data_IF_535195336250
#
_entry.id   IF_535195336250
#
_cell.length_a   1.000
_cell.length_b   1.000
_cell.length_c   1.000
_cell.angle_alpha   90.00
_cell.angle_beta   90.00
_cell.angle_gamma   90.00
#
_symmetry.space_group_name_H-M   'P 1'
#
loop_
_entity.id
_entity.type
_entity.pdbx_description
1 polymer ?
#
# COMPACT_ATOMS: atom_id res chain seq x y z
N UNK A 1 -26.66 -51.86 40.30
CA UNK A 1 -28.53 -51.84 39.77
C UNK A 1 -28.56 -50.20 39.03
N UNK A 2 -28.42 -49.23 38.30
CA UNK A 2 -29.15 -48.15 37.70
C UNK A 2 -28.04 -47.44 37.11
N UNK A 3 -27.73 -46.99 36.29
CA UNK A 3 -26.78 -45.84 35.18
C UNK A 3 -26.34 -44.73 36.00
N UNK A 4 -25.83 -43.50 35.53
CA UNK A 4 -25.93 -42.20 35.39
C UNK A 4 -26.72 -41.96 34.27
N UNK A 5 -27.81 -41.20 34.48
CA UNK A 5 -28.19 -40.56 33.14
C UNK A 5 -27.68 -38.98 32.73
N UNK A 6 -26.33 -38.65 32.01
CA UNK A 6 -26.75 -37.70 31.23
C UNK A 6 -28.09 -36.82 30.80
N UNK A 7 -28.04 -35.32 31.13
CA UNK A 7 -28.72 -34.91 30.36
C UNK A 7 -28.29 -33.92 29.66
N UNK A 8 -28.24 -33.39 28.48
CA UNK A 8 -27.87 -32.45 27.39
C UNK A 8 -28.91 -31.61 27.37
N UNK A 9 -28.48 -30.46 27.82
CA UNK A 9 -29.26 -28.75 26.66
C UNK A 9 -28.67 -27.55 26.67
N UNK A 10 -27.61 -27.13 25.86
CA UNK A 10 -27.28 -25.94 25.70
C UNK A 10 -27.81 -24.71 25.62
N UNK A 11 -27.89 -23.96 26.34
CA UNK A 11 -28.26 -22.25 25.83
C UNK A 11 -27.20 -21.29 26.91
N UNK A 12 -27.00 -19.98 26.48
CA UNK A 12 -26.96 -19.05 26.87
C UNK A 12 -26.15 -18.81 28.02
N UNK A 13 -24.93 -18.58 28.29
CA UNK A 13 -24.39 -16.42 28.22
C UNK A 13 -23.23 -16.51 28.89
N UNK A 14 -22.34 -16.67 27.37
CA UNK A 14 -21.29 -15.62 27.49
C UNK A 14 -21.21 -14.66 26.81
N UNK A 15 -21.53 -13.47 27.85
CA UNK A 15 -21.06 -12.12 28.01
C UNK A 15 -19.90 -11.97 27.46
N UNK A 16 -19.43 -12.02 26.05
CA UNK A 16 -18.16 -11.45 26.02
C UNK A 16 -18.53 -10.09 25.29
N UNK A 17 -17.96 -8.77 26.18
CA UNK A 17 -17.66 -7.22 25.97
C UNK A 17 -17.35 -7.58 24.60
N UNK A 18 -18.29 -6.70 23.64
CA UNK A 18 -18.21 -6.12 22.68
C UNK A 18 -18.31 -4.47 22.48
N UNK A 19 -17.18 -4.39 22.78
CA UNK A 19 -16.70 -2.85 22.89
C UNK A 19 -15.60 -2.44 22.82
N UNK A 20 -14.69 -2.80 21.64
CA UNK A 20 -13.53 -2.35 20.94
C UNK A 20 -13.06 -2.88 19.24
N UNK A 21 -13.48 -2.77 18.08
CA UNK A 21 -13.59 -2.81 17.22
C UNK A 21 -14.15 -1.99 16.00
N UNK A 22 -13.51 -0.80 16.20
CA UNK A 22 -14.08 0.14 14.97
C UNK A 22 -13.21 1.43 14.29
N UNK A 23 -12.41 0.50 13.85
CA UNK A 23 -11.06 1.21 13.46
C UNK A 23 -11.40 2.23 11.83
N UNK A 24 -11.04 3.50 11.93
CA UNK A 24 -11.29 4.33 11.50
C UNK A 24 -11.13 3.99 9.44
N UNK A 25 -11.60 3.74 9.24
CA UNK A 25 -11.40 3.50 7.47
C UNK A 25 -10.90 4.80 6.92
N UNK A 26 -10.00 5.03 7.02
CA UNK A 26 -9.90 6.27 5.84
C UNK A 26 -9.37 4.93 4.15
N UNK A 27 -9.90 3.64 4.03
CA UNK A 27 -10.10 2.87 3.07
C UNK A 27 -10.87 1.65 3.92
N UNK A 28 -12.00 1.41 2.93
CA UNK A 28 -13.11 0.60 3.40
C UNK A 28 -12.22 -0.49 3.91
N UNK A 29 -12.01 -1.05 5.07
CA UNK A 29 -11.71 -2.55 5.52
C UNK A 29 -13.09 -3.21 5.81
N UNK A 30 -14.58 -2.84 5.60
CA UNK A 30 -15.63 -3.23 5.80
C UNK A 30 -15.93 -4.03 4.37
N UNK A 31 -15.93 -5.45 4.17
CA UNK A 31 -16.21 -6.20 3.44
C UNK A 31 -17.59 -5.89 2.04
N UNK A 32 -17.74 -4.62 2.37
CA UNK A 32 -18.42 -3.55 1.19
C UNK A 32 -17.73 -2.93 0.19
N UNK A 33 -16.11 -3.78 -0.12
CA UNK A 33 -15.84 -3.37 -1.49
C UNK A 33 -16.75 -3.46 -2.69
N UNK A 34 -17.66 -3.10 -2.98
CA UNK A 34 -18.85 -2.99 -4.59
C UNK A 34 -17.57 -3.67 -5.24
N UNK A 35 -17.98 -4.61 -6.38
CA UNK A 35 -17.03 -4.84 -7.27
C UNK A 35 -17.18 -3.75 -8.18
N UNK A 36 -16.15 -2.63 -8.69
CA UNK A 36 -16.52 -1.75 -9.96
C UNK A 36 -17.33 -2.55 -11.00
N UNK A 37 -17.67 -3.37 -11.26
CA UNK A 37 -18.31 -3.97 -12.22
C UNK A 37 -19.22 -3.03 -12.70
N UNK A 38 -19.16 -2.51 -13.61
CA UNK A 38 -20.44 -1.21 -14.46
C UNK A 38 -19.34 -0.09 -15.19
N UNK A 39 -18.32 -0.36 -15.15
CA UNK A 39 -17.96 1.31 -15.76
C UNK A 39 -16.68 0.58 -16.87
N UNK A 40 -16.61 0.53 -18.22
CA UNK A 40 -15.57 0.18 -19.04
C UNK A 40 -14.26 0.64 -18.54
N UNK A 41 -13.85 1.04 -17.93
CA UNK A 41 -12.51 1.93 -18.01
C UNK A 41 -12.14 1.44 -16.29
N UNK A 42 -10.99 1.05 -16.22
CA UNK A 42 -10.29 0.94 -14.52
C UNK A 42 -10.36 2.27 -13.51
N UNK A 43 -10.20 2.60 -12.65
CA UNK A 43 -9.90 3.58 -11.76
C UNK A 43 -8.67 4.30 -11.61
N UNK A 44 -8.19 6.14 -11.57
CA UNK A 44 -7.12 5.77 -10.80
C UNK A 44 -7.16 7.15 -10.08
N UNK A 45 -6.47 6.69 -8.43
CA UNK A 45 -6.48 7.07 -7.29
C UNK A 45 -5.60 8.17 -6.78
N UNK A 46 -5.45 8.93 -6.38
CA UNK A 46 -4.24 9.93 -6.20
C UNK A 46 -4.34 10.41 -4.55
N UNK A 47 -3.24 10.26 -3.38
CA UNK A 47 -2.93 11.18 -2.68
C UNK A 47 -1.89 12.08 -2.82
N UNK A 48 -2.08 13.30 -1.68
CA UNK A 48 -1.30 14.86 -2.17
C UNK A 48 -1.10 14.52 -0.39
N UNK A 49 0.09 14.15 0.64
CA UNK A 49 0.34 14.34 1.75
C UNK A 49 1.10 16.01 1.60
N UNK A 50 0.87 16.78 2.83
CA UNK A 50 1.60 17.64 2.99
C UNK A 50 2.35 17.69 3.90
N UNK A 51 4.06 18.41 3.51
CA UNK A 51 5.11 18.40 4.18
C UNK A 51 5.07 19.69 5.34
N UNK A 52 3.85 20.76 4.62
CA UNK A 52 3.51 21.85 5.78
C UNK A 52 2.48 22.35 6.41
N UNK A 53 1.57 21.63 5.81
CA UNK A 53 0.09 21.88 6.35
C UNK A 53 0.24 21.01 7.72
N UNK A 54 -0.76 20.89 8.60
CA UNK A 54 -0.61 20.08 9.59
C UNK A 54 -2.48 20.87 10.76
N UNK A 55 -2.69 19.37 10.60
CA UNK A 55 -4.15 19.76 12.00
C UNK A 55 -3.26 19.34 13.12
N UNK A 56 -3.47 20.27 14.27
CA UNK A 56 -2.18 19.99 15.48
C UNK A 56 -3.58 20.09 16.54
N UNK A 57 -3.41 19.71 18.01
CA UNK A 57 -3.40 19.95 19.59
C UNK A 57 -1.95 20.01 20.01
N UNK A 58 -2.22 21.07 20.96
CA UNK A 58 -1.21 21.22 22.07
C UNK A 58 -1.81 19.87 23.17
N UNK A 59 -0.67 19.23 23.23
CA UNK A 59 -0.15 18.11 23.89
C UNK A 59 0.70 18.42 25.36
N UNK A 60 1.65 19.30 24.90
CA UNK A 60 2.56 19.63 25.64
C UNK A 60 1.78 19.64 27.72
N UNK A 61 1.12 19.65 28.17
CA UNK A 61 0.28 19.53 29.28
C UNK A 61 -1.09 18.72 29.42
N UNK A 62 -0.67 18.18 28.91
CA UNK A 62 -2.00 16.66 28.69
C UNK A 62 -1.36 15.64 29.81
N UNK A 63 -2.18 14.78 30.39
CA UNK A 63 -1.83 13.78 31.26
C UNK A 63 -1.45 12.79 30.23
N UNK A 64 -1.19 11.44 30.83
CA UNK A 64 -1.01 10.38 29.36
C UNK A 64 -2.50 9.82 29.47
N UNK A 65 -3.49 10.11 30.05
CA UNK A 65 -5.16 9.63 29.34
C UNK A 65 -5.30 10.83 28.32
N UNK A 66 -5.10 12.01 28.96
CA UNK A 66 -5.90 12.96 27.91
C UNK A 66 -4.83 12.92 26.40
N UNK A 67 -3.64 12.38 26.20
CA UNK A 67 -2.57 12.47 25.60
C UNK A 67 -3.09 11.09 24.72
N UNK A 68 -3.72 9.71 25.10
CA UNK A 68 -4.10 8.64 24.12
C UNK A 68 -4.88 9.27 23.49
N UNK A 69 -5.82 9.88 24.58
CA UNK A 69 -7.40 10.49 23.74
C UNK A 69 -7.45 10.79 22.57
N UNK A 70 -6.41 12.01 22.73
CA UNK A 70 -5.75 12.68 21.35
C UNK A 70 -5.20 11.92 20.27
N UNK A 71 -4.05 11.11 20.63
CA UNK A 71 -3.54 10.06 20.09
C UNK A 71 -4.66 8.98 19.14
N UNK A 72 -5.99 8.44 19.79
CA UNK A 72 -6.84 8.10 19.36
C UNK A 72 -7.98 9.03 18.49
N UNK A 73 -7.92 10.03 18.95
CA UNK A 73 -8.72 10.90 17.81
C UNK A 73 -8.05 11.03 16.65
N UNK A 74 -6.75 10.87 16.64
CA UNK A 74 -6.01 11.00 15.26
C UNK A 74 -6.11 9.89 14.41
N UNK A 75 -6.02 8.58 15.05
CA UNK A 75 -6.24 6.90 14.22
C UNK A 75 -7.67 7.37 13.86
N UNK A 76 -8.73 7.66 14.66
CA UNK A 76 -10.50 8.07 14.03
C UNK A 76 -10.42 9.50 12.85
N UNK A 77 -9.64 10.35 12.55
CA UNK A 77 -9.27 11.03 11.64
C UNK A 77 -8.60 10.84 10.53
N UNK A 78 -7.93 9.53 10.36
CA UNK A 78 -7.84 8.84 9.23
C UNK A 78 -8.61 9.26 8.10
N UNK A 79 -7.87 9.98 6.80
CA UNK A 79 -9.06 9.99 5.74
C UNK A 79 -10.01 10.55 5.52
N UNK A 80 -10.80 11.50 6.88
CA UNK A 80 -12.26 12.19 7.15
C UNK A 80 -12.06 13.20 6.43
N UNK A 81 -12.86 13.56 6.13
CA UNK A 81 -13.10 15.55 5.42
C UNK A 81 -12.69 16.15 6.43
N UNK A 82 -12.00 17.32 5.74
CA UNK A 82 -12.21 18.51 6.67
C UNK A 82 -12.86 19.62 6.46
N UNK A 83 -13.51 20.27 7.23
CA UNK A 83 -14.08 21.86 6.87
C UNK A 83 -13.65 22.65 7.73
N UNK A 84 -13.65 23.88 6.94
CA UNK A 84 -13.32 24.96 7.61
C UNK A 84 -14.00 25.75 9.13
N UNK A 85 -14.15 25.95 9.56
CA UNK A 85 -14.86 26.33 10.98
C UNK A 85 -15.20 28.38 10.48
N UNK A 86 -16.06 28.26 10.19
CA UNK A 86 -16.95 29.43 9.67
C UNK A 86 -17.12 30.69 11.34
N UNK A 87 -16.93 31.71 11.33
CA UNK A 87 -16.75 32.55 12.57
C UNK A 87 -18.17 32.81 12.91
N UNK A 88 -18.84 32.87 12.28
CA UNK A 88 -20.47 33.64 12.51
C UNK A 88 -21.57 32.24 12.16
N UNK A 89 -21.67 31.39 11.81
CA UNK A 89 -23.22 30.49 11.06
C UNK A 89 -22.59 29.41 11.43
N UNK A 90 -21.99 28.80 11.80
CA UNK A 90 -22.13 27.28 12.12
C UNK A 90 -21.66 26.26 10.91
N UNK A 91 -22.29 27.17 10.06
CA UNK A 91 -22.09 26.19 7.83
C UNK A 91 -19.98 26.52 7.68
N UNK A 92 -19.78 25.53 8.27
CA UNK A 92 -18.17 25.48 8.09
C UNK A 92 -18.20 25.29 6.22
N UNK A 93 -17.19 25.80 5.63
CA UNK A 93 -16.80 25.74 4.13
C UNK A 93 -16.09 24.28 4.09
N UNK A 94 -16.93 23.24 3.13
CA UNK A 94 -15.91 21.66 2.86
C UNK A 94 -14.75 22.20 2.06
N UNK A 95 -13.73 21.74 2.15
CA UNK A 95 -12.60 21.94 1.16
C UNK A 95 -12.22 20.59 0.47
N UNK A 96 -13.73 20.37 -0.59
CA UNK A 96 -13.84 19.40 -0.94
C UNK A 96 -14.46 19.61 -2.59
N UNK A 97 -14.08 19.02 -3.93
CA UNK A 97 -14.76 19.06 -5.26
C UNK A 97 -15.90 18.00 -5.60
N UNK A 98 -15.47 17.74 -6.84
CA UNK A 98 -16.02 16.51 -7.57
C UNK A 98 -15.50 15.07 -7.48
N UNK A 99 -14.45 15.23 -7.43
CA UNK A 99 -13.40 14.26 -7.42
C UNK A 99 -12.59 14.26 -6.58
N UNK A 100 -12.50 14.98 -5.64
CA UNK A 100 -11.39 15.18 -4.84
C UNK A 100 -11.73 15.68 -2.70
N UNK A 101 -11.39 15.92 -2.21
CA UNK A 101 -11.71 16.09 -0.85
C UNK A 101 -10.19 16.36 -0.04
N UNK A 102 -10.16 17.58 0.93
CA UNK A 102 -8.99 17.47 1.70
C UNK A 102 -9.51 16.61 3.13
N UNK A 103 -8.49 16.11 3.45
CA UNK A 103 -8.67 14.83 4.41
C UNK A 103 -7.62 15.13 5.41
N UNK A 104 -7.54 14.43 6.90
CA UNK A 104 -6.28 14.67 7.68
C UNK A 104 -5.89 13.42 7.57
N UNK A 105 -4.64 12.79 7.53
CA UNK A 105 -3.79 11.70 8.12
C UNK A 105 -3.00 11.45 8.92
N UNK A 106 -2.76 10.43 9.04
CA UNK A 106 -2.39 9.76 10.74
C UNK A 106 -1.46 8.80 10.50
N UNK A 107 -0.05 9.20 11.12
CA UNK A 107 0.86 7.71 11.39
C UNK A 107 0.79 7.17 12.63
N UNK A 108 0.04 7.59 13.51
CA UNK A 108 -0.03 7.70 15.10
C UNK A 108 1.64 7.18 15.89
N UNK A 109 2.57 7.96 15.67
CA UNK A 109 3.67 8.41 15.98
C UNK A 109 3.58 9.73 16.44
N UNK A 110 2.82 10.75 16.18
CA UNK A 110 3.26 12.19 16.79
C UNK A 110 1.56 12.19 17.43
N UNK A 111 1.31 12.21 18.48
CA UNK A 111 -0.14 12.29 19.28
C UNK A 111 -0.40 14.29 18.61
N UNK A 112 -1.51 14.42 18.43
CA UNK A 112 -1.92 16.19 17.85
C UNK A 112 -1.36 16.42 16.56
N UNK A 113 -0.93 15.64 16.10
CA UNK A 113 0.15 16.25 14.97
C UNK A 113 -0.88 15.61 13.23
N UNK A 114 -1.33 15.85 12.95
CA UNK A 114 -2.47 15.02 11.60
C UNK A 114 -1.73 15.77 10.63
N UNK A 115 -1.08 15.29 9.67
CA UNK A 115 -0.79 15.93 7.95
C UNK A 115 -1.92 16.02 7.03
N UNK A 116 -2.56 17.39 6.86
CA UNK A 116 -3.01 17.55 6.12
C UNK A 116 -3.12 16.95 4.32
N UNK A 117 -4.14 16.11 3.84
CA UNK A 117 -4.29 15.61 2.98
C UNK A 117 -5.45 15.64 1.59
N UNK A 118 -4.85 15.65 0.37
CA UNK A 118 -5.92 15.25 -0.62
C UNK A 118 -5.72 14.30 -1.22
N UNK A 119 -7.14 13.73 -0.92
CA UNK A 119 -7.58 12.37 -1.86
C UNK A 119 -8.05 12.86 -2.82
N UNK A 120 -8.01 12.41 -4.44
CA UNK A 120 -8.32 12.47 -5.66
C UNK A 120 -9.14 10.29 -5.55
N UNK A 121 -10.63 10.75 -5.53
CA UNK A 121 -11.48 9.69 -5.54
C UNK A 121 -11.44 8.64 -6.74
N UNK A 122 -10.51 7.24 -7.16
CA UNK A 122 -9.98 6.41 -7.82
C UNK A 122 -11.31 5.73 -8.35
N UNK A 123 -12.55 6.15 -7.51
CA UNK A 123 -13.97 5.13 -7.63
C UNK A 123 -14.40 5.95 -8.85
N UNK A 124 -14.13 7.32 -8.46
CA UNK A 124 -14.83 8.19 -9.41
C UNK A 124 -14.05 8.34 -10.79
N UNK A 125 -12.72 8.68 -10.31
CA UNK A 125 -12.00 9.59 -12.06
C UNK A 125 -11.23 7.78 -12.91
N UNK A 126 -11.14 7.96 -13.74
CA UNK A 126 -11.14 6.58 -14.55
C UNK A 126 -9.81 7.20 -15.63
N UNK A 127 -8.79 5.83 -15.28
CA UNK A 127 -7.93 5.86 -16.16
C UNK A 127 -8.27 6.53 -17.89
N UNK A 128 -7.50 6.91 -18.39
CA UNK A 128 -6.93 6.85 -19.89
C UNK A 128 -7.84 8.51 -19.75
N UNK A 129 -8.97 8.92 -18.75
CA UNK A 129 -9.75 10.01 -18.92
C UNK A 129 -9.07 11.75 -19.21
N UNK A 130 -7.87 11.30 -19.02
CA UNK A 130 -7.01 12.86 -18.05
C UNK A 130 -7.70 13.75 -16.74
N UNK A 131 -8.54 12.63 -16.26
CA UNK A 131 -9.48 13.30 -15.19
C UNK A 131 -8.49 13.80 -13.67
N UNK A 132 -7.71 13.21 -13.93
CA UNK A 132 -6.66 13.10 -12.60
C UNK A 132 -6.22 14.16 -12.45
N UNK A 133 -5.54 14.55 -13.48
CA UNK A 133 -4.29 15.72 -14.14
C UNK A 133 -5.66 17.35 -13.99
N UNK A 134 -6.35 17.10 -14.01
CA UNK A 134 -7.55 18.10 -14.01
C UNK A 134 -8.09 18.02 -12.65
N UNK A 135 -8.16 17.33 -12.07
CA UNK A 135 -8.40 17.21 -10.50
C UNK A 135 -7.72 18.04 -9.75
N UNK A 136 -6.46 17.56 -10.01
CA UNK A 136 -5.08 18.23 -9.16
C UNK A 136 -5.00 19.70 -9.64
N UNK A 137 -5.44 20.22 -10.84
CA UNK A 137 -5.30 21.64 -10.96
C UNK A 137 -6.45 22.06 -9.74
N UNK A 138 -7.75 21.80 -9.95
CA UNK A 138 -8.33 22.22 -9.32
C UNK A 138 -8.32 22.14 -7.01
N UNK A 139 -7.80 21.07 -7.19
CA UNK A 139 -6.71 21.27 -6.15
C UNK A 139 -6.06 22.42 -5.71
N UNK A 140 -5.47 22.53 -6.78
CA UNK A 140 -3.83 23.60 -6.47
C UNK A 140 -5.06 24.56 -6.60
N UNK A 141 -5.53 25.23 -7.43
CA UNK A 141 -6.67 26.68 -7.41
C UNK A 141 -7.33 27.03 -6.16
N UNK A 142 -7.77 25.72 -5.45
CA UNK A 142 -8.78 25.36 -3.81
C UNK A 142 -7.85 25.65 -3.27
N UNK A 143 -6.32 25.56 -2.72
CA UNK A 143 -5.21 25.37 -1.97
C UNK A 143 -4.67 26.71 -2.10
N UNK A 144 -4.70 27.66 -3.17
CA UNK A 144 -4.92 28.88 -3.83
C UNK A 144 -6.05 29.57 -2.48
N UNK A 145 -6.78 29.98 -3.12
CA UNK A 145 -8.32 30.08 -2.62
C UNK A 145 -8.36 29.98 -1.46
N UNK A 146 -7.96 28.74 -0.66
CA UNK A 146 -7.99 28.47 0.79
C UNK A 146 -7.52 29.03 1.42
N UNK A 147 -5.64 29.24 0.94
CA UNK A 147 -4.98 30.44 1.62
C UNK A 147 -4.63 30.22 3.61
N UNK A 148 -4.10 28.56 3.60
CA UNK A 148 -4.13 28.12 5.37
C UNK A 148 -3.06 28.88 5.91
N UNK A 149 -3.69 29.46 6.90
CA UNK A 149 -2.54 29.92 7.59
C UNK A 149 -2.89 29.80 9.32
N UNK A 150 -1.79 29.30 9.97
CA UNK A 150 -1.52 28.91 11.52
C UNK A 150 -2.51 29.83 12.41
N UNK A 151 -3.14 28.91 13.51
CA UNK A 151 -4.26 29.21 14.09
C UNK A 151 -5.76 29.57 13.45
N UNK A 152 -5.63 28.68 12.27
CA UNK A 152 -7.26 28.67 11.69
C UNK A 152 -7.66 27.48 11.84
N UNK A 153 -9.18 27.49 12.72
CA UNK A 153 -9.96 26.20 13.16
C UNK A 153 -10.52 25.33 11.73
N UNK A 154 -10.18 24.18 11.98
CA UNK A 154 -11.14 23.26 10.90
C UNK A 154 -11.58 22.27 12.17
N UNK A 155 -12.93 21.41 11.56
CA UNK A 155 -13.62 20.44 12.05
C UNK A 155 -12.96 19.02 11.23
N UNK A 156 -12.61 18.10 12.01
CA UNK A 156 -12.56 16.67 10.86
C UNK A 156 -13.81 15.76 11.40
N UNK A 157 -14.37 15.38 10.17
CA UNK A 157 -15.36 14.57 10.21
C UNK A 157 -15.32 13.35 11.41
N UNK A 158 -16.75 13.41 11.97
CA UNK A 158 -16.44 11.97 13.21
C UNK A 158 -15.80 12.50 14.24
N UNK A 159 -15.20 13.58 14.31
CA UNK A 159 -13.97 13.51 14.93
C UNK A 159 -14.36 14.11 16.24
N UNK A 160 -14.25 13.00 17.44
CA UNK A 160 -14.31 13.57 18.85
C UNK A 160 -13.50 14.53 19.65
N UNK A 161 -12.66 15.33 19.09
CA UNK A 161 -11.71 16.26 19.78
C UNK A 161 -11.26 17.67 18.95
N UNK A 162 -12.87 17.64 18.49
CA UNK A 162 -12.86 19.12 17.29
C UNK A 162 -13.37 20.10 18.13
N UNK A 163 -12.08 20.76 17.62
CA UNK A 163 -11.90 21.54 16.48
C UNK A 163 -9.91 21.69 16.57
N UNK A 164 -9.71 21.26 15.37
CA UNK A 164 -8.34 21.29 14.87
C UNK A 164 -7.49 22.62 14.88
N UNK A 165 -6.48 23.09 15.16
CA UNK A 165 -5.48 24.15 14.67
C UNK A 165 -4.75 23.79 13.81
N UNK A 166 -4.76 24.38 12.43
CA UNK A 166 -3.62 24.86 11.57
C UNK A 166 -2.46 25.77 12.32
N UNK A 167 -1.80 24.51 11.54
CA UNK A 167 -0.25 24.90 11.97
C UNK A 167 0.47 25.01 10.07
N UNK A 168 0.97 25.46 9.63
CA UNK A 168 1.24 25.88 8.13
C UNK A 168 2.59 26.55 8.07
N UNK A 169 3.60 26.18 7.36
CA UNK A 169 4.74 26.27 7.23
C UNK A 169 4.99 27.37 6.07
N UNK A 170 6.23 27.35 5.96
CA UNK A 170 6.44 28.60 4.69
C UNK A 170 6.05 28.61 3.32
N UNK A 171 5.13 29.46 2.67
CA UNK A 171 4.63 29.25 1.33
C UNK A 171 4.25 27.58 1.35
N UNK A 172 2.90 27.44 2.07
CA UNK A 172 2.13 26.15 1.80
C UNK A 172 2.30 25.60 0.43
N UNK A 173 1.92 26.96 -0.50
CA UNK A 173 1.19 26.65 -1.95
C UNK A 173 2.11 25.84 -2.59
N UNK A 174 3.72 26.70 -2.67
CA UNK A 174 5.03 26.43 -3.07
C UNK A 174 5.83 24.86 -2.27
N UNK A 175 4.84 24.34 -1.46
CA UNK A 175 5.71 23.74 -0.20
C UNK A 175 5.45 22.20 -1.21
N UNK A 176 6.78 20.87 -0.90
CA UNK A 176 6.54 20.21 -1.69
C UNK A 176 5.55 19.12 -0.67
N UNK A 177 4.71 18.43 -1.46
CA UNK A 177 3.76 17.14 -0.85
C UNK A 177 4.46 16.20 -1.32
N UNK A 178 4.50 14.73 -0.67
CA UNK A 178 4.25 14.04 -1.44
C UNK A 178 3.32 13.08 -1.90
N UNK A 179 3.40 12.33 -3.11
CA UNK A 179 2.02 11.82 -3.68
C UNK A 179 2.32 10.13 -3.86
N UNK A 180 1.50 10.00 -3.69
CA UNK A 180 0.34 8.57 -3.71
C UNK A 180 0.10 8.10 -4.71
N UNK A 181 0.19 7.19 -5.84
CA UNK A 181 -0.96 6.65 -6.89
C UNK A 181 -1.31 5.41 -6.74
N UNK A 182 -3.00 5.53 -6.80
CA UNK A 182 -3.43 3.90 -6.73
C UNK A 182 -4.09 3.28 -8.01
N UNK A 183 -4.07 1.96 -8.71
CA UNK A 183 -4.06 2.50 -10.01
C UNK A 183 -4.10 0.41 -10.16
N UNK A 184 -4.99 -0.08 -10.72
CA UNK A 184 -4.69 -1.45 -11.78
C UNK A 184 -3.47 -1.50 -12.50
N UNK A 185 -2.36 -2.49 -12.08
CA UNK A 185 -1.55 -2.92 -12.84
C UNK A 185 -1.01 -4.45 -13.56
N UNK A 186 -1.33 -4.56 -14.79
CA UNK A 186 -0.27 -5.92 -14.71
C UNK A 186 0.19 -6.23 -14.22
N UNK A 187 0.87 -7.77 -13.27
CA UNK A 187 1.91 -7.82 -13.21
C UNK A 187 3.23 -8.10 -14.10
N UNK A 188 3.04 -7.90 -15.15
CA UNK A 188 4.24 -7.60 -16.60
C UNK A 188 4.98 -6.21 -16.23
N UNK A 189 3.86 -5.06 -15.87
CA UNK A 189 4.16 -3.86 -15.90
C UNK A 189 4.66 -4.01 -14.10
N UNK A 190 4.46 -4.68 -13.80
CA UNK A 190 5.56 -4.52 -12.08
C UNK A 190 6.70 -5.15 -12.11
N UNK A 191 7.08 -5.86 -13.07
CA UNK A 191 8.34 -6.50 -13.56
C UNK A 191 8.73 -5.50 -14.34
N UNK A 192 8.67 -4.60 -15.19
CA UNK A 192 9.67 -4.00 -15.82
C UNK A 192 9.45 -2.24 -15.23
N UNK A 193 8.95 -2.07 -14.21
CA UNK A 193 8.94 -1.36 -12.96
C UNK A 193 9.98 -2.01 -11.81
N UNK A 194 10.00 -2.85 -11.82
CA UNK A 194 10.85 -3.60 -10.96
C UNK A 194 12.72 -3.56 -11.92
N UNK A 195 12.47 -3.72 -12.48
CA UNK A 195 13.85 -3.51 -13.84
C UNK A 195 14.21 -2.43 -14.20
N UNK A 196 13.34 -0.99 -14.58
CA UNK A 196 13.90 0.38 -14.44
C UNK A 196 14.08 0.84 -13.15
N UNK A 197 13.77 -0.10 -11.98
CA UNK A 197 14.42 0.46 -10.24
C UNK A 197 15.83 0.03 -10.49
N UNK A 198 16.22 -1.45 -10.99
CA UNK A 198 17.08 -2.06 -10.58
C UNK A 198 17.93 -0.82 -11.67
N UNK A 199 17.67 -0.87 -13.45
CA UNK A 199 18.83 -0.43 -13.97
C UNK A 199 18.48 1.24 -13.51
N UNK A 200 18.23 1.69 -12.27
CA UNK A 200 18.62 3.11 -11.96
C UNK A 200 17.40 3.99 -13.53
N UNK A 201 16.55 3.91 -13.85
CA UNK A 201 16.05 4.25 -15.16
C UNK A 201 14.58 5.00 -14.38
N UNK A 202 14.55 6.15 -14.50
CA UNK A 202 13.34 7.10 -14.23
C UNK A 202 12.18 6.33 -14.86
N UNK A 203 10.76 6.83 -13.82
CA UNK A 203 9.35 6.67 -14.03
C UNK A 203 9.11 7.19 -12.85
N UNK A 204 7.92 7.79 -13.55
CA UNK A 204 6.65 8.77 -12.87
C UNK A 204 5.81 8.26 -11.55
N UNK A 205 5.91 6.36 -11.65
CA UNK A 205 5.71 5.49 -11.12
C UNK A 205 6.66 4.97 -9.96
N UNK A 206 7.65 5.62 -10.32
CA UNK A 206 9.06 4.89 -9.32
C UNK A 206 9.32 5.87 -8.23
N UNK A 207 10.04 5.22 -6.92
CA UNK A 207 10.40 6.17 -5.64
C UNK A 207 11.62 6.54 -6.35
N UNK A 208 12.49 7.62 -5.60
CA UNK A 208 13.97 7.75 -5.58
C UNK A 208 14.31 7.38 -4.45
N UNK A 209 13.99 6.70 -3.47
CA UNK A 209 14.34 6.31 -1.78
C UNK A 209 15.59 5.19 -2.57
N UNK A 210 16.21 5.41 -2.56
CA UNK A 210 17.85 4.39 -2.27
C UNK A 210 17.62 3.32 -1.76
N UNK A 211 17.24 3.36 0.01
CA UNK A 211 16.68 1.69 0.31
C UNK A 211 15.76 1.24 -0.49
N UNK A 212 14.53 1.93 -0.36
CA UNK A 212 13.12 1.18 -1.50
C UNK A 212 13.80 0.45 -2.49
N UNK A 213 14.69 1.55 -3.36
CA UNK A 213 15.11 0.55 -4.82
C UNK A 213 15.83 -0.68 -4.31
N UNK A 214 16.46 -0.59 -3.71
CA UNK A 214 17.96 -1.49 -3.16
C UNK A 214 17.15 -3.09 -2.57
N UNK A 215 15.63 -2.93 -1.98
CA UNK A 215 14.70 -3.31 -1.56
C UNK A 215 14.29 -4.04 -2.72
N UNK A 216 13.76 -4.22 -3.61
CA UNK A 216 13.40 -4.36 -4.91
C UNK A 216 14.04 -5.89 -5.34
N UNK A 217 13.70 -6.72 -6.06
CA UNK A 217 13.76 -8.13 -6.65
C UNK A 217 13.58 -7.82 -8.22
N UNK A 218 14.20 -8.07 -9.08
CA UNK A 218 13.88 -8.36 -10.14
C UNK A 218 14.32 -9.56 -10.79
N UNK A 219 13.16 -10.81 -10.85
CA UNK A 219 13.08 -12.17 -11.91
C UNK A 219 13.37 -12.00 -12.69
N UNK A 220 14.60 -11.60 -13.34
CA UNK A 220 14.94 -11.74 -14.73
C UNK A 220 15.44 -13.66 -15.40
N UNK A 221 15.95 -13.30 -16.09
CA UNK A 221 16.10 -14.72 -16.75
C UNK A 221 17.44 -15.81 -15.68
N UNK A 222 18.28 -15.15 -15.28
CA UNK A 222 19.51 -15.57 -14.42
C UNK A 222 18.85 -16.48 -13.31
N UNK A 223 17.53 -15.89 -12.74
CA UNK A 223 17.01 -16.51 -11.46
C UNK A 223 16.55 -17.92 -12.12
N UNK A 224 16.21 -18.47 -13.28
CA UNK A 224 15.55 -19.53 -13.85
C UNK A 224 16.82 -20.58 -14.24
N UNK A 225 18.14 -20.41 -14.03
CA UNK A 225 19.40 -21.02 -14.63
C UNK A 225 18.82 -22.60 -14.32
N UNK A 226 18.80 -22.70 -12.69
CA UNK A 226 18.37 -24.04 -11.87
C UNK A 226 17.19 -24.35 -12.03
N UNK A 227 16.12 -24.18 -13.03
CA UNK A 227 14.62 -24.45 -13.02
C UNK A 227 14.06 -24.32 -11.82
N UNK A 228 13.58 -23.49 -10.91
CA UNK A 228 12.91 -23.39 -9.71
C UNK A 228 11.85 -23.68 -9.50
N UNK A 229 11.79 -25.09 -8.86
CA UNK A 229 10.47 -25.80 -9.03
C UNK A 229 9.67 -26.32 -9.94
N UNK A 230 10.80 -26.58 -11.25
CA UNK A 230 10.91 -26.94 -12.87
C UNK A 230 10.42 -26.02 -13.76
N UNK A 231 10.32 -24.55 -12.97
CA UNK A 231 10.26 -23.41 -13.92
C UNK A 231 11.48 -23.11 -14.89
N UNK A 232 11.22 -22.73 -16.47
CA UNK A 232 12.07 -22.00 -16.93
C UNK A 232 12.02 -20.91 -17.61
N UNK A 233 13.35 -20.34 -18.11
CA UNK A 233 12.90 -19.39 -18.55
C UNK A 233 11.93 -18.66 -19.22
N UNK A 234 11.29 -19.46 -20.03
CA UNK A 234 10.11 -19.21 -21.17
C UNK A 234 9.02 -18.98 -20.30
N UNK A 235 8.71 -18.44 -18.81
CA UNK A 235 7.77 -17.77 -17.87
C UNK A 235 7.48 -16.85 -17.92
N UNK A 236 6.15 -16.18 -18.59
CA UNK A 236 5.72 -15.35 -18.65
C UNK A 236 6.17 -13.82 -17.64
N UNK A 237 6.19 -12.53 -17.85
CA UNK A 237 6.60 -11.54 -17.34
C UNK A 237 5.19 -11.06 -16.26
N UNK A 238 4.42 -11.69 -15.97
CA UNK A 238 3.07 -11.55 -14.90
C UNK A 238 3.76 -12.52 -14.05
N UNK A 239 4.08 -13.76 -14.31
CA UNK A 239 4.41 -14.49 -12.74
C UNK A 239 6.15 -14.01 -12.79
N UNK A 240 6.72 -13.70 -13.30
CA UNK A 240 8.13 -13.23 -12.81
C UNK A 240 7.70 -11.54 -12.24
N UNK A 241 6.77 -11.02 -12.45
CA UNK A 241 6.22 -9.68 -11.53
C UNK A 241 5.46 -10.13 -10.15
N UNK A 242 4.89 -11.45 -10.33
CA UNK A 242 4.18 -11.77 -8.95
C UNK A 242 5.53 -12.24 -8.15
N UNK A 243 6.49 -13.27 -8.99
CA UNK A 243 7.86 -13.68 -8.28
C UNK A 243 8.59 -12.20 -7.44
N UNK A 244 8.86 -11.06 -8.27
CA UNK A 244 9.61 -10.19 -8.31
C UNK A 244 8.94 -9.40 -6.82
N UNK A 245 7.62 -9.12 -6.91
CA UNK A 245 7.41 -8.82 -6.02
C UNK A 245 7.08 -9.43 -4.52
N UNK A 246 7.03 -11.10 -4.18
CA UNK A 246 6.99 -11.32 -2.99
C UNK A 246 8.68 -11.40 -2.52
N UNK A 247 9.61 -12.00 -3.33
CA UNK A 247 10.72 -11.89 -3.25
C UNK A 247 11.32 -10.18 -2.24
N UNK A 248 10.27 -9.23 -3.23
CA UNK A 248 11.20 -8.17 -2.13
C UNK A 248 10.73 -7.18 -1.30
N UNK A 249 9.34 -8.05 -0.91
CA UNK A 249 8.72 -8.03 0.48
C UNK A 249 9.42 -9.34 1.83
N UNK A 250 10.04 -10.35 1.21
CA UNK A 250 10.16 -11.36 1.50
C UNK A 250 11.59 -10.84 2.05
N UNK A 251 12.25 -10.40 1.38
CA UNK A 251 14.37 -10.12 1.82
C UNK A 251 13.92 -8.87 2.32
N UNK A 252 13.10 -8.13 1.53
CA UNK A 252 12.76 -6.72 2.64
C UNK A 252 12.60 -6.98 4.34
N UNK A 253 11.78 -7.92 4.84
CA UNK A 253 11.41 -8.11 5.90
C UNK A 253 12.65 -8.06 6.60
N UNK A 254 13.51 -8.31 6.59
CA UNK A 254 14.77 -8.89 7.05
C UNK A 254 15.48 -7.36 8.16
N UNK A 255 14.97 -6.61 7.83
CA UNK A 255 15.21 -5.42 8.23
C UNK A 255 14.68 -4.82 9.56
N UNK A 256 15.21 -4.80 10.51
CA UNK A 256 14.66 -4.37 11.73
C UNK A 256 13.99 -3.49 11.39
N UNK A 257 12.44 -2.99 11.83
CA UNK A 257 11.38 -2.07 11.75
C UNK A 257 11.04 -2.02 13.18
N UNK A 258 11.40 -0.39 13.78
CA UNK A 258 10.76 0.15 14.95
C UNK A 258 9.32 0.76 14.70
N UNK A 259 8.24 -0.81 14.86
CA UNK A 259 6.79 -0.52 14.64
C UNK A 259 6.27 -0.06 13.20
N UNK A 260 7.02 -0.28 12.17
CA UNK A 260 6.05 -0.11 11.14
C UNK A 260 5.22 -0.78 10.32
N UNK A 261 4.53 -0.31 9.26
CA UNK A 261 3.62 -1.30 8.56
C UNK A 261 5.04 -2.02 7.50
N UNK A 262 4.06 -3.20 6.90
CA UNK A 262 5.01 -3.74 6.16
C UNK A 262 4.88 -2.62 4.48
N UNK A 263 3.90 -1.84 3.98
CA UNK A 263 3.86 -0.71 3.54
C UNK A 263 5.40 0.28 3.32
N UNK A 264 6.26 0.08 4.12
CA UNK A 264 7.32 1.15 4.30
C UNK A 264 8.24 -0.51 3.63
N UNK A 265 7.90 -1.24 2.72
CA UNK A 265 9.21 -2.47 2.57
C UNK A 265 9.66 -1.97 1.42
N UNK A 266 8.68 -1.56 0.30
CA UNK A 266 8.74 -1.35 -0.83
C UNK A 266 8.05 -0.17 -1.34
N UNK A 267 8.13 0.37 -2.58
CA UNK A 267 7.49 1.51 -2.80
C UNK A 267 6.67 1.23 -3.55
N UNK A 268 6.09 0.08 -4.50
CA UNK A 268 5.64 -0.86 -4.85
C UNK A 268 4.53 -1.66 -3.84
N UNK A 269 3.47 -0.90 -3.74
CA UNK A 269 2.34 -1.31 -2.47
C UNK A 269 1.18 -1.87 -3.07
N UNK A 270 1.03 -3.60 -2.66
CA UNK A 270 -0.15 -3.98 -3.12
C UNK A 270 -1.26 -3.76 -2.58
N UNK A 271 -2.55 -3.23 -2.94
CA UNK A 271 -3.32 -3.04 -2.41
C UNK A 271 -4.27 -4.19 -2.68
N UNK A 272 -4.15 -4.94 -3.62
CA UNK A 272 -5.05 -6.62 -3.75
C UNK A 272 -4.05 -7.35 -2.84
N UNK A 273 -4.43 -8.25 -1.77
CA UNK A 273 -4.30 -9.62 -1.02
C UNK A 273 -3.10 -10.47 -1.84
N UNK A 274 -1.82 -10.76 -2.02
CA UNK A 274 -1.23 -11.59 -2.40
C UNK A 274 -1.85 -13.29 -2.60
N UNK A 275 -2.77 -13.20 -1.83
CA UNK A 275 -3.40 -14.31 -2.21
C UNK A 275 -4.56 -14.55 -2.89
N UNK A 276 -4.95 -13.07 -3.34
CA UNK A 276 -5.82 -12.86 -4.69
C UNK A 276 -5.08 -12.80 -6.12
N UNK A 277 -3.54 -12.10 -5.40
CA UNK A 277 -2.39 -11.91 -6.95
C UNK A 277 -2.44 -13.64 -7.38
N UNK A 278 -2.23 -14.44 -6.62
CA UNK A 278 -1.41 -15.86 -6.69
C UNK A 278 -2.87 -16.39 -7.38
N UNK A 279 -3.52 -16.25 -6.89
CA UNK A 279 -5.04 -17.13 -8.05
C UNK A 279 -5.50 -16.81 -9.59
N UNK A 280 -4.90 -15.27 -9.75
CA UNK A 280 -4.56 -14.54 -10.83
C UNK A 280 -3.75 -15.45 -11.99
N UNK A 281 -3.00 -15.46 -11.16
CA UNK A 281 -1.63 -16.36 -12.16
C UNK A 281 -0.84 -17.85 -11.37
N UNK A 282 -1.92 -18.55 -10.87
CA UNK A 282 -1.62 -20.00 -10.30
C UNK A 282 -2.11 -20.72 -12.01
N UNK A 283 -2.73 -20.81 -12.52
CA UNK A 283 -2.32 -21.81 -13.63
C UNK A 283 -1.40 -21.56 -14.50
N UNK A 284 -1.25 -20.63 -14.82
CA UNK A 284 0.28 -19.94 -15.17
C UNK A 284 1.93 -21.38 -14.77
N UNK A 285 1.67 -20.83 -13.23
CA UNK A 285 2.20 -22.00 -12.56
C UNK A 285 2.78 -23.77 -13.12
N UNK A 286 1.69 -24.11 -13.74
CA UNK A 286 1.43 -25.36 -14.09
C UNK A 286 1.33 -26.48 -12.92
N UNK A 287 0.24 -26.09 -11.92
CA UNK A 287 0.53 -26.85 -10.71
C UNK A 287 2.01 -27.09 -9.80
N UNK A 288 3.06 -26.25 -10.35
CA UNK A 288 4.07 -26.33 -9.35
C UNK A 288 3.87 -25.55 -7.79
N UNK A 289 4.93 -26.08 -6.88
CA UNK A 289 4.71 -25.40 -5.85
C UNK A 289 5.32 -24.09 -5.42
N UNK A 290 4.76 -23.37 -4.97
CA UNK A 290 5.29 -22.14 -5.16
C UNK A 290 5.97 -21.42 -4.03
N UNK A 291 6.20 -22.74 -2.84
CA UNK A 291 7.07 -22.39 -1.93
C UNK A 291 8.69 -22.81 -2.42
N UNK A 292 8.48 -23.80 -3.10
CA UNK A 292 9.59 -24.53 -3.40
C UNK A 292 10.68 -23.56 -4.65
N UNK A 293 9.91 -22.89 -5.90
CA UNK A 293 9.77 -21.66 -6.15
C UNK A 293 10.30 -20.68 -5.89
N UNK A 294 9.92 -20.14 -5.21
CA UNK A 294 10.20 -18.93 -4.03
C UNK A 294 11.34 -19.18 -3.41
N UNK A 295 11.80 -20.71 -3.06
CA UNK A 295 12.95 -20.66 -2.20
C UNK A 295 14.21 -21.02 -2.64
N UNK A 296 14.14 -21.32 -3.92
CA UNK A 296 15.22 -21.48 -5.28
C UNK A 296 15.64 -20.00 -5.34
N UNK A 297 14.35 -19.32 -5.78
CA UNK A 297 15.06 -17.88 -6.25
C UNK A 297 15.11 -17.11 -5.28
N UNK A 298 14.99 -17.70 -4.27
CA UNK A 298 15.74 -16.47 -3.24
C UNK A 298 17.14 -16.49 -3.00
N UNK A 299 17.73 -17.65 -3.83
CA UNK A 299 19.19 -17.73 -3.69
C UNK A 299 19.83 -16.53 -4.80
N UNK A 300 18.99 -15.55 -5.59
CA UNK A 300 19.38 -15.20 -6.19
C UNK A 300 19.19 -13.50 -5.86
N UNK A 301 19.96 -12.67 -6.21
CA UNK A 301 19.76 -10.89 -5.97
C UNK A 301 20.64 -10.23 -7.29
N UNK A 302 19.76 -9.17 -7.56
CA UNK A 302 20.45 -8.27 -8.56
C UNK A 302 21.85 -7.40 -7.95
N UNK A 303 23.29 -7.82 -8.60
CA UNK A 303 23.91 -6.60 -8.55
C UNK A 303 23.77 -5.11 -8.40
N UNK A 304 23.84 -4.18 -8.05
CA UNK A 304 23.58 -2.68 -7.89
C UNK A 304 24.04 -1.75 -8.93
N UNK A 305 24.92 -2.88 -9.75
CA UNK A 305 25.47 -2.12 -10.94
C UNK A 305 25.28 -2.59 -12.49
N UNK A 306 25.56 -4.10 -12.27
CA UNK A 306 25.45 -5.28 -13.23
C UNK A 306 23.82 -5.73 -13.23
N UNK A 307 22.86 -5.26 -12.86
CA UNK A 307 21.68 -5.77 -12.41
C UNK A 307 20.90 -6.92 -13.90
N UNK A 308 21.69 -6.18 -14.81
CA UNK A 308 21.17 -6.41 -16.43
C UNK A 308 22.49 -7.55 -16.83
N UNK A 309 23.18 -8.14 -16.37
CA UNK A 309 24.06 -8.94 -16.88
C UNK A 309 24.26 -10.43 -16.33
N UNK A 310 23.72 -10.61 -15.18
CA UNK A 310 23.99 -11.43 -14.21
C UNK A 310 23.18 -11.68 -12.74
N UNK A 311 22.79 -12.30 -12.47
CA UNK A 311 22.22 -12.54 -10.78
C UNK A 311 23.21 -13.22 -9.94
N UNK A 312 23.96 -12.86 -8.92
CA UNK A 312 24.67 -12.98 -7.92
C UNK A 312 23.85 -14.16 -7.10
N UNK A 313 24.61 -14.83 -6.44
CA UNK A 313 24.25 -15.60 -5.51
C UNK A 313 24.46 -15.07 -3.88
N UNK A 314 22.78 -15.00 -3.15
CA UNK A 314 22.95 -14.08 -2.07
C UNK A 314 22.89 -15.52 -1.10
N UNK A 315 24.27 -14.84 -0.70
CA UNK A 315 24.99 -15.42 0.42
C UNK A 315 24.35 -15.88 1.91
N UNK A 316 23.14 -14.95 1.64
CA UNK A 316 22.43 -14.15 2.81
C UNK A 316 21.43 -15.60 2.99
N UNK A 317 21.24 -16.57 2.06
CA UNK A 317 20.08 -17.49 2.04
C UNK A 317 20.70 -18.86 0.84
N UNK A 318 21.80 -18.61 0.77
CA UNK A 318 22.12 -19.78 -0.28
C UNK A 318 24.13 -19.89 -0.26
N UNK A 319 24.63 -20.79 -1.00
CA UNK A 319 25.83 -20.66 -1.21
C UNK A 319 26.09 -21.27 -2.65
N UNK A 320 27.73 -21.68 -3.15
CA UNK A 320 28.09 -21.61 -4.73
C UNK A 320 27.99 -20.90 -5.08
N UNK A 321 27.89 -20.90 -7.05
CA UNK A 321 28.16 -20.52 -7.89
C UNK A 321 26.73 -20.07 -8.75
N UNK A 322 26.12 -19.27 -8.97
CA UNK A 322 25.26 -18.85 -10.19
C UNK A 322 25.14 -20.11 -10.76
N UNK A 323 23.42 -20.64 -11.60
CA UNK A 323 23.57 -22.16 -12.07
C UNK A 323 23.79 -23.73 -11.23
N UNK A 324 24.24 -23.31 -9.89
CA UNK A 324 24.63 -24.49 -8.83
C UNK A 324 24.75 -23.77 -7.41
N UNK A 325 23.30 -23.70 -6.87
CA UNK A 325 23.22 -23.01 -5.45
C UNK A 325 22.81 -23.99 -4.63
N UNK A 326 23.10 -23.72 -3.07
CA UNK A 326 22.75 -24.75 -2.26
C UNK A 326 22.00 -24.06 -1.23
N UNK A 327 20.77 -24.46 -0.89
CA UNK A 327 20.12 -23.58 0.02
C UNK A 327 20.53 -24.01 1.29
N UNK A 328 20.96 -22.78 2.40
CA UNK A 328 21.40 -23.11 3.57
C UNK A 328 20.02 -23.25 4.63
N UNK A 329 19.07 -22.63 4.32
CA UNK A 329 17.82 -23.14 5.37
C UNK A 329 17.63 -21.38 5.91
N UNK A 330 18.34 -20.58 5.70
CA UNK A 330 18.30 -19.09 6.16
C UNK A 330 16.90 -18.33 5.79
N UNK A 331 16.32 -18.99 4.44
CA UNK A 331 15.19 -17.79 3.90
C UNK A 331 13.95 -18.39 4.47
N UNK A 332 13.52 -19.91 4.78
CA UNK A 332 12.69 -20.38 5.40
C UNK A 332 12.06 -20.24 6.75
N UNK A 333 13.65 -19.55 7.95
CA UNK A 333 13.02 -18.68 9.14
C UNK A 333 13.23 -17.37 9.13
N UNK A 334 13.18 -16.88 8.08
CA UNK A 334 12.93 -15.16 8.14
C UNK A 334 11.62 -14.81 8.28
N UNK A 335 11.54 -14.13 9.07
CA UNK A 335 10.25 -13.51 9.84
C UNK A 335 9.97 -11.83 9.12
N UNK A 336 9.08 -11.63 8.57
CA UNK A 336 8.78 -10.04 8.45
C UNK A 336 7.70 -9.43 9.57
N UNK A 337 8.91 -8.22 10.23
CA UNK A 337 8.67 -7.86 12.13
C UNK A 337 7.88 -6.62 11.62
N UNK A 338 6.45 -6.70 12.03
CA UNK A 338 5.47 -5.39 11.74
C UNK A 338 5.00 -5.77 12.52
N UNK A 339 5.17 -4.96 13.77
CA UNK A 339 4.86 -4.86 14.76
C UNK A 339 3.88 -3.46 15.20
N UNK A 340 3.01 -3.41 16.00
CA UNK A 340 2.24 -1.75 16.76
C UNK A 340 2.52 -2.21 17.96
N UNK A 341 3.14 -1.20 18.93
CA UNK A 341 3.82 -1.80 20.68
C UNK A 341 4.37 -2.57 21.28
N UNK A 342 4.03 -3.53 21.76
CA UNK A 342 4.59 -4.23 22.35
C UNK A 342 4.66 -5.74 22.26
N UNK A 343 3.36 -6.14 21.31
CA UNK A 343 2.71 -7.51 21.03
C UNK A 343 3.61 -7.21 19.79
N UNK A 344 4.53 -8.76 19.84
CA UNK A 344 5.20 -9.02 18.38
C UNK A 344 4.60 -9.82 17.08
N UNK A 345 4.04 -9.60 15.98
CA UNK A 345 3.75 -10.35 15.24
C UNK A 345 4.16 -10.69 14.14
N UNK A 346 5.41 -11.01 14.55
CA UNK A 346 6.31 -11.76 13.15
C UNK A 346 5.46 -12.15 11.99
N UNK A 347 5.38 -12.25 10.77
CA UNK A 347 4.92 -13.76 9.47
C UNK A 347 6.38 -13.99 9.05
N UNK A 348 6.60 -15.33 9.52
CA UNK A 348 7.36 -16.19 8.88
C UNK A 348 7.01 -16.31 6.98
N UNK A 349 7.88 -15.87 7.07
CA UNK A 349 7.95 -16.44 5.32
C UNK A 349 7.71 -17.14 4.73
N UNK A 350 8.23 -18.60 4.88
CA UNK A 350 7.60 -20.01 4.44
C UNK A 350 6.21 -20.02 4.92
N UNK A 351 5.55 -19.82 6.04
CA UNK A 351 3.93 -20.17 6.46
C UNK A 351 3.20 -18.72 5.55
N UNK A 352 3.58 -17.95 5.51
CA UNK A 352 3.25 -16.80 4.21
C UNK A 352 3.17 -17.38 2.98
N UNK A 353 3.99 -17.63 1.98
CA UNK A 353 4.05 -17.98 1.25
C UNK A 353 2.61 -19.42 0.87
N UNK A 354 3.06 -20.27 1.65
CA UNK A 354 2.73 -21.49 1.58
C UNK A 354 1.23 -21.18 1.36
N UNK A 355 1.00 -20.34 2.48
CA UNK A 355 -0.88 -19.99 3.14
C UNK A 355 -1.38 -19.56 1.61
N UNK A 356 -0.86 -18.84 0.31
CA UNK A 356 -1.96 -17.90 -0.36
C UNK A 356 -2.32 -18.89 -1.52
N UNK A 357 -2.37 -20.52 -1.65
CA UNK A 357 -3.00 -21.32 -2.03
C UNK A 357 -4.52 -21.48 -2.04
N UNK A 358 -3.82 -21.54 -0.14
CA UNK A 358 -5.17 -21.59 0.45
C UNK A 358 -6.02 -20.36 0.72
N UNK A 359 -5.81 -19.13 0.23
CA UNK A 359 -6.23 -18.02 0.21
C UNK A 359 -6.06 -17.65 1.12
N UNK A 360 -5.12 -17.92 2.47
CA UNK A 360 -4.35 -17.07 3.46
C UNK A 360 -3.25 -16.31 3.04
N UNK A 361 -3.50 -14.98 3.35
CA UNK A 361 -2.27 -13.83 3.83
C UNK A 361 -1.92 -13.27 4.86
N UNK A 362 -0.71 -14.46 5.19
CA UNK A 362 -0.71 -14.04 6.57
C UNK A 362 0.08 -12.19 7.11
N UNK A 363 0.63 -11.68 5.90
CA UNK A 363 1.61 -10.35 5.87
C UNK A 363 -0.07 -9.13 5.57
N UNK A 364 -1.29 -9.54 5.16
CA UNK A 364 -1.80 -8.71 4.99
C UNK A 364 -2.60 -8.71 6.65
N UNK A 365 -3.07 -10.27 6.64
CA UNK A 365 -3.55 -10.38 8.33
C UNK A 365 -2.51 -9.54 9.16
N UNK A 366 -1.91 -9.60 9.38
CA UNK A 366 -0.69 -9.41 10.55
C UNK A 366 -0.45 -7.38 10.17
N UNK A 367 -0.40 -7.01 8.72
CA UNK A 367 -0.02 -5.36 8.75
C UNK A 367 -1.64 -5.15 9.05
N UNK A 368 -2.63 -5.12 8.80
CA UNK A 368 -4.38 -4.98 9.16
C UNK A 368 -4.13 -4.67 10.61
N UNK A 369 -3.70 -5.09 11.37
CA UNK A 369 -3.57 -4.54 12.87
C UNK A 369 -2.50 -3.13 13.13
N UNK A 370 -1.80 -2.77 11.91
CA UNK A 370 -1.16 -1.35 12.02
C UNK A 370 -2.02 -0.01 11.99
N UNK A 371 -2.02 0.88 12.48
CA UNK A 371 -2.04 2.19 12.38
C UNK A 371 -2.30 2.26 11.06
N UNK A 372 -1.32 2.26 10.08
CA UNK A 372 -1.18 2.56 8.85
C UNK A 372 -1.24 1.55 7.72
N UNK A 373 -1.58 0.28 8.40
CA UNK A 373 -1.49 -1.10 7.43
C UNK A 373 -2.62 -1.05 6.30
N UNK A 374 -2.10 -1.48 5.19
CA UNK A 374 -2.41 -1.17 3.91
C UNK A 374 -2.08 -1.95 2.62
N UNK A 375 -1.13 -2.93 3.49
CA UNK A 375 -0.73 -4.07 2.50
C UNK A 375 -1.69 -4.91 2.27
N UNK A 376 -2.07 -5.35 0.87
CA UNK A 376 -3.38 -6.57 0.59
C UNK A 376 -5.20 -5.59 1.25
N UNK A 377 -4.69 -4.51 1.78
CA UNK A 377 -5.99 -3.67 2.76
C UNK A 377 -7.37 -3.61 1.50
N UNK A 378 -7.31 -3.71 0.63
CA UNK A 378 -8.27 -4.29 -0.56
C UNK A 378 -8.91 -5.53 -0.75
N UNK A 379 -8.08 -6.33 -0.31
CA UNK A 379 -8.40 -8.05 0.28
C UNK A 379 -8.66 -8.77 -1.53
N UNK A 380 -9.44 -9.06 -1.56
CA UNK A 380 -9.39 -9.67 -3.27
C UNK A 380 -10.26 -8.61 -4.48
N UNK A 381 -10.02 -7.31 -4.11
CA UNK A 381 -10.76 -6.61 -4.77
C UNK A 381 -9.78 -6.20 -6.11
N UNK A 382 -10.33 -6.44 -7.47
CA UNK A 382 -9.16 -6.20 -8.74
C UNK A 382 -10.11 -5.51 -9.64
N UNK A 383 -9.70 -4.77 -10.91
CA UNK A 383 -10.09 -3.55 -11.58
C UNK A 383 -9.96 -4.79 -13.16
N UNK A 384 -10.47 -4.08 -14.47
CA UNK A 384 -9.57 -4.85 -15.20
C UNK A 384 -9.27 -3.77 -16.33
N UNK A 385 -8.02 -4.36 -17.21
CA UNK A 385 -7.39 -4.06 -17.82
C UNK A 385 -8.45 -2.83 -18.80
N UNK A 386 -7.35 -1.48 -18.71
CA UNK A 386 -8.19 -0.27 -19.47
C UNK A 386 -8.44 -1.34 -20.87
N UNK A 387 -10.11 -0.82 -21.45
CA UNK A 387 -10.02 -1.65 -22.91
C UNK A 387 -10.65 -2.64 -23.09
N UNK A 388 -10.19 -3.23 -21.91
CA UNK A 388 -10.39 -5.30 -21.46
C UNK A 388 -11.17 -5.81 -20.30
N UNK A 389 -12.51 -6.08 -20.91
CA UNK A 389 -13.51 -6.06 -19.17
C UNK A 389 -13.37 -7.22 -18.80
N UNK A 390 -12.40 -8.66 -19.87
CA UNK A 390 -12.25 -9.97 -19.33
C UNK A 390 -10.69 -10.02 -19.04
N UNK A 391 -9.79 -9.50 -18.13
CA UNK A 391 -8.60 -9.14 -18.05
C UNK A 391 -8.36 -8.85 -16.74
N UNK A 392 -8.27 -9.29 -15.40
CA UNK A 392 -8.35 -8.88 -14.78
C UNK A 392 -7.02 -8.63 -13.61
N UNK A 393 -7.06 -7.40 -13.20
CA UNK A 393 -5.23 -6.63 -12.51
C UNK A 393 -5.98 -6.32 -11.32
N UNK A 394 -4.58 -6.91 -10.47
CA UNK A 394 -4.53 -6.61 -9.06
C UNK A 394 -4.21 -4.93 -8.78
N UNK A 395 -4.61 -4.16 -7.92
CA UNK A 395 -4.15 -2.87 -7.45
C UNK A 395 -2.91 -2.56 -6.63
N UNK A 396 -2.38 -1.43 -7.42
CA UNK A 396 -1.46 -1.00 -6.65
C UNK A 396 -0.97 0.17 -6.42
N UNK A 397 -0.83 0.66 -5.09
CA UNK A 397 -0.45 2.01 -4.41
C UNK A 397 1.05 2.19 -4.77
N UNK A 398 1.27 3.25 -5.59
CA UNK A 398 3.08 3.78 -5.72
C UNK A 398 2.93 4.64 -5.15
N UNK A 399 4.40 4.47 -4.26
CA UNK A 399 4.83 5.56 -3.00
C UNK A 399 5.71 6.04 -3.35
N UNK A 400 6.25 7.16 -2.15
CA UNK A 400 7.35 7.91 -1.72
C UNK A 400 7.95 8.02 -3.53
N UNK A 401 6.85 8.86 -4.22
CA UNK A 401 7.06 9.42 -5.46
C UNK A 401 7.92 10.39 -5.62
N UNK A 402 8.43 10.90 -6.79
CA UNK A 402 9.01 12.27 -7.51
C UNK A 402 7.73 13.77 -6.11
N UNK A 403 8.18 14.02 -5.55
CA UNK A 403 7.72 15.32 -5.14
C UNK A 403 7.34 15.73 -6.38
N UNK A 404 6.16 16.65 -6.27
CA UNK A 404 5.79 17.81 -7.45
C UNK A 404 5.19 18.85 -6.65
N UNK A 405 5.37 19.92 -6.41
CA UNK A 405 4.97 21.02 -6.70
C UNK A 405 3.48 21.03 -6.63
N UNK A 406 2.37 22.24 -6.14
CA UNK A 406 1.09 22.18 -6.08
C UNK A 406 0.97 22.38 -7.97
N UNK A 407 1.77 23.54 -8.25
CA UNK A 407 1.67 24.16 -9.31
C UNK A 407 1.82 23.20 -10.46
N UNK A 408 3.08 21.99 -10.31
CA UNK A 408 3.26 21.08 -11.58
C UNK A 408 2.40 19.75 -11.22
N UNK A 409 1.39 19.78 -10.31
CA UNK A 409 0.05 18.30 -10.31
C UNK A 409 -0.04 18.01 -11.20
N UNK A 410 -0.89 18.82 -11.94
CA UNK A 410 -1.68 18.65 -13.25
C UNK A 410 -0.51 17.33 -14.33
N UNK A 411 0.35 18.58 -14.48
CA UNK A 411 1.95 17.89 -15.17
C UNK A 411 2.69 16.71 -14.87
N UNK A 412 2.53 16.43 -13.44
CA UNK A 412 3.34 14.80 -13.04
C UNK A 412 2.06 14.01 -13.03
N UNK A 413 0.52 15.00 -12.71
CA UNK A 413 -0.77 13.15 -13.16
C UNK A 413 -0.54 12.87 -14.63
N UNK A 414 -0.99 13.80 -15.27
CA UNK A 414 -0.31 13.19 -16.71
C UNK A 414 0.33 12.71 -17.03
N UNK A 415 1.84 12.89 -16.40
CA UNK A 415 2.67 12.05 -17.32
C UNK A 415 2.62 10.67 -16.40
N UNK A 416 2.22 10.06 -14.85
CA UNK A 416 1.82 9.32 -14.87
C UNK A 416 0.77 8.59 -14.83
N UNK A 417 -0.51 9.11 -15.10
CA UNK A 417 -1.49 8.52 -15.93
C UNK A 417 -1.23 7.63 -17.20
N UNK A 418 -0.29 8.55 -18.60
CA UNK A 418 0.00 8.62 -19.90
C UNK A 418 1.05 7.31 -19.56
N UNK A 419 1.98 7.11 -18.54
CA UNK A 419 2.26 5.51 -18.29
C UNK A 419 1.77 4.66 -18.01
N UNK A 420 0.70 4.76 -16.99
CA UNK A 420 -0.10 3.79 -16.11
C UNK A 420 -1.02 3.43 -17.67
N UNK A 421 -1.31 3.78 -18.23
CA UNK A 421 -2.29 3.50 -19.91
C UNK A 421 -1.13 2.91 -21.05
N UNK A 422 0.40 3.16 -20.74
CA UNK A 422 1.24 2.82 -21.70
C UNK A 422 1.71 0.95 -21.24
N UNK A 423 1.55 0.81 -19.89
CA UNK A 423 1.54 0.08 -19.97
C UNK A 423 0.26 -1.26 -19.84
N UNK A 424 -1.12 -0.54 -19.41
CA UNK A 424 -2.43 -1.26 -19.87
C UNK A 424 -1.94 -1.78 -21.33
N UNK A 425 -1.41 -1.33 -22.40
CA UNK A 425 -0.87 -1.54 -23.81
C UNK A 425 0.08 -2.18 -24.03
N UNK A 426 0.87 -2.21 -23.38
CA UNK A 426 1.93 -2.94 -23.56
C UNK A 426 1.75 -4.08 -22.59
N UNK A 427 1.29 -4.80 -22.22
CA UNK A 427 1.13 -6.25 -20.98
C UNK A 427 -0.19 -6.20 -21.09
N UNK A 428 -0.85 -8.01 -21.04
CA UNK A 428 -1.61 -8.09 -20.85
C UNK A 428 -1.96 -8.89 -19.49
N UNK A 429 -3.44 -8.62 -19.24
CA UNK A 429 -3.78 -9.01 -17.84
C UNK A 429 -3.44 -10.44 -17.29
N UNK A 430 -3.56 -10.29 -16.00
CA UNK A 430 -3.14 -11.35 -15.31
C UNK A 430 -3.98 -12.58 -15.38
#
# INVERSE_FOLDING_TARGET
MYSPTLSWSHAALLFLSLSSFQFGTATPIDGQLIERSGVSSPGIGVEFESGSIYFTKDVHKLSNKEEAEVKQAGIDAKGKAVTLKSAKDGNGAKLSGKDWELTADATGSTPGHLPAEYILDGKKIKLGTGRAALAAEEVYENLKKWNPKSGQEVEIAGNKKNPWSLKVGTNPVNSAWSRQITAPMPLGAINDLMKQAKLNKPSPLMTYSNSKIKNKVWVNDFFFEENPGGLTKAVGEDVRGFLSLLLSYAKAGSQVRNSESAKELTSIMPRTSFSKMYKLIESKLEKKDLWTIVNKLACYENPIDDAHEYAAVDERYCSGHSGQTTINGKFEKLEINICYGRDSCPVNVKAWIQGLKDGKDLLKDADKEMIDGQVGGYGDLTEYRLDHPKEQLALFEFRDLPSCSASEWKKCLEKAENEIVNYHKKFPGN
#
